data_IF_592151002222
#
_entry.id   IF_592151002222
#
_cell.length_a   1.000
_cell.length_b   1.000
_cell.length_c   1.000
_cell.angle_alpha   90.00
_cell.angle_beta   90.00
_cell.angle_gamma   90.00
#
_symmetry.space_group_name_H-M   'P 1'
#
loop_
_entity.id
_entity.type
_entity.pdbx_description
1 polymer ?
#
# COMPACT_ATOMS: atom_id res chain seq x y z
N UNK A 1 -8.72 22.67 7.86
CA UNK A 1 -8.09 21.98 6.59
C UNK A 1 -7.67 20.65 6.70
N UNK A 2 -8.44 20.04 5.49
CA UNK A 2 -7.96 18.32 5.98
C UNK A 2 -6.28 18.25 5.48
N UNK A 3 -5.58 17.42 5.84
CA UNK A 3 -4.54 17.18 5.81
C UNK A 3 -3.93 16.09 4.67
N UNK A 4 -3.84 16.25 3.27
CA UNK A 4 -3.25 15.70 2.45
C UNK A 4 -1.74 14.68 2.96
N UNK A 5 -2.13 13.85 2.73
CA UNK A 5 -1.09 12.90 3.48
C UNK A 5 -0.70 11.42 2.00
N UNK A 6 0.54 11.33 2.13
CA UNK A 6 0.68 10.23 0.56
C UNK A 6 1.20 9.15 2.09
N UNK A 7 0.55 8.50 2.02
CA UNK A 7 1.08 6.48 2.58
C UNK A 7 1.84 5.48 1.32
N UNK A 8 2.59 4.75 2.34
CA UNK A 8 2.86 3.64 2.03
C UNK A 8 3.03 2.95 2.86
N UNK A 9 2.39 1.62 2.52
CA UNK A 9 2.38 0.31 3.47
C UNK A 9 3.59 -0.65 2.81
N UNK A 10 4.46 -1.09 3.20
CA UNK A 10 5.10 -2.57 2.73
C UNK A 10 4.78 -3.91 3.35
N UNK A 11 4.41 -4.79 2.32
CA UNK A 11 3.57 -5.76 2.70
C UNK A 11 1.96 -5.77 2.22
N UNK A 12 1.92 -6.25 1.02
CA UNK A 12 0.20 -6.41 0.97
C UNK A 12 -0.35 -7.83 1.45
N UNK A 13 -0.22 -8.55 2.41
CA UNK A 13 -0.76 -9.39 2.99
C UNK A 13 -2.04 -8.65 4.13
N UNK A 14 -2.58 -9.75 5.23
CA UNK A 14 -2.93 -9.57 6.19
C UNK A 14 -3.10 -8.59 6.62
N UNK A 15 -1.62 -7.88 7.24
CA UNK A 15 -1.02 -7.22 7.86
C UNK A 15 -1.49 -6.22 7.36
N UNK A 16 -1.50 -5.84 6.12
CA UNK A 16 -1.09 -4.68 5.29
C UNK A 16 -2.65 -4.13 4.77
N UNK A 17 -3.03 -5.02 4.73
CA UNK A 17 -4.89 -4.61 4.29
C UNK A 17 -5.53 -4.07 5.27
N UNK A 18 -5.35 -4.94 6.27
CA UNK A 18 -6.05 -4.52 7.70
C UNK A 18 -5.52 -3.04 7.94
N UNK A 19 -4.40 -2.82 7.63
CA UNK A 19 -3.79 -1.25 8.24
C UNK A 19 -4.37 -0.32 7.05
N UNK A 20 -4.39 -0.92 5.49
CA UNK A 20 -5.00 0.36 4.56
C UNK A 20 -6.47 0.00 4.82
N UNK A 21 -7.09 -0.93 5.54
CA UNK A 21 -8.52 -1.10 6.02
C UNK A 21 -8.71 -0.06 7.17
N UNK A 22 -7.86 -0.01 8.03
CA UNK A 22 -7.95 1.32 9.22
C UNK A 22 -7.57 2.61 8.59
N UNK A 23 -6.62 3.27 7.78
CA UNK A 23 -6.57 4.22 7.24
C UNK A 23 -7.29 4.90 6.51
N UNK A 24 -8.55 3.89 5.55
CA UNK A 24 -9.11 4.14 4.74
C UNK A 24 -10.79 4.42 5.95
N UNK A 25 -10.98 3.98 6.84
CA UNK A 25 -11.94 4.09 7.87
C UNK A 25 -11.47 5.85 8.13
N UNK A 26 -10.58 6.26 8.54
CA UNK A 26 -10.31 7.63 8.84
C UNK A 26 -10.36 8.36 7.70
N UNK A 27 -10.44 7.93 6.94
CA UNK A 27 -10.53 9.10 5.35
C UNK A 27 -9.48 10.18 5.31
N UNK A 28 -8.21 9.91 6.11
CA UNK A 28 -7.17 11.09 6.58
C UNK A 28 -5.85 10.89 5.21
N UNK A 29 -6.45 10.72 3.66
CA UNK A 29 -5.39 10.57 2.51
C UNK A 29 -5.70 11.01 1.31
N UNK A 30 -4.69 11.51 1.02
CA UNK A 30 -4.55 11.44 -0.77
C UNK A 30 -4.01 10.36 -1.94
N UNK A 31 -3.36 9.51 -1.03
CA UNK A 31 -2.76 8.37 -1.69
C UNK A 31 -2.20 7.50 -1.24
N UNK A 32 -3.11 6.08 -1.26
CA UNK A 32 -2.15 5.02 0.04
C UNK A 32 -1.68 3.92 -0.79
N UNK A 33 -0.46 3.79 -1.07
CA UNK A 33 0.17 2.39 -1.66
C UNK A 33 0.60 1.69 -0.55
N UNK A 34 -0.31 0.21 -1.17
CA UNK A 34 0.50 -0.91 -0.78
C UNK A 34 1.65 -1.17 -1.84
N UNK A 35 2.91 -1.92 -1.08
CA UNK A 35 3.61 -2.47 -1.53
C UNK A 35 4.11 -3.83 -1.59
N UNK A 36 4.23 -5.25 -2.50
CA UNK A 36 4.40 -6.62 -2.55
C UNK A 36 5.31 -6.77 -3.54
N UNK A 37 6.59 -7.68 -2.90
CA UNK A 37 7.39 -8.81 -3.68
C UNK A 37 6.55 -8.98 -4.60
N UNK A 38 5.37 -9.68 -4.55
CA UNK A 38 4.26 -10.63 -5.32
C UNK A 38 4.20 -9.23 -6.72
N UNK A 39 4.40 -9.93 -7.92
CA UNK A 39 3.27 -9.12 -8.84
C UNK A 39 2.08 -9.12 -9.07
N UNK A 40 1.24 -10.09 -8.45
CA UNK A 40 -0.19 -10.38 -8.12
C UNK A 40 -0.46 -10.80 -6.77
N UNK A 41 -0.19 -9.76 -5.83
CA UNK A 41 -0.46 -10.28 -4.07
C UNK A 41 -2.13 -11.18 -4.07
N UNK A 42 -1.73 -12.38 -3.51
CA UNK A 42 -2.87 -13.33 -3.20
C UNK A 42 -3.87 -12.43 -2.80
N UNK A 43 -3.88 -11.04 -2.31
CA UNK A 43 -5.01 -10.22 -1.40
C UNK A 43 -6.27 -9.86 -2.33
N UNK A 44 -5.18 -9.61 -3.52
CA UNK A 44 -6.48 -9.19 -4.86
C UNK A 44 -7.18 -10.14 -5.21
N UNK A 45 -6.62 -11.24 -5.16
CA UNK A 45 -7.55 -12.31 -6.19
C UNK A 45 -9.11 -12.03 -5.67
N UNK A 46 -9.13 -12.16 -4.36
CA UNK A 46 -10.47 -12.52 -3.41
C UNK A 46 -11.30 -10.87 -4.38
N UNK A 47 -10.99 -9.59 -4.72
CA UNK A 47 -11.73 -8.74 -5.03
C UNK A 47 -12.14 -8.47 -6.78
N UNK A 48 -11.19 -9.10 -7.80
CA UNK A 48 -11.38 -9.47 -8.77
C UNK A 48 -12.88 -9.89 -9.33
N UNK A 49 -14.00 -10.18 -8.67
CA UNK A 49 -15.15 -11.49 -8.58
C UNK A 49 -16.13 -10.72 -8.24
N UNK A 50 -15.93 -9.61 -7.55
CA UNK A 50 -17.15 -8.65 -6.56
C UNK A 50 -17.23 -7.64 -7.62
N UNK A 51 -17.28 -7.82 -9.29
CA UNK A 51 -17.68 -7.10 -9.96
C UNK A 51 -19.12 -6.56 -10.54
N UNK A 52 -19.93 -5.98 -9.73
CA UNK A 52 -21.30 -5.73 -9.37
C UNK A 52 -22.16 -4.57 -8.50
N UNK A 53 -20.84 -3.46 -8.02
CA UNK A 53 -22.09 -2.75 -7.86
C UNK A 53 -21.12 -1.30 -8.04
N UNK A 54 -22.26 -0.09 -8.73
CA UNK A 54 -22.28 0.35 -9.06
C UNK A 54 -21.67 1.70 -8.33
N UNK A 55 -20.76 2.44 -9.16
CA UNK A 55 -19.25 3.30 -8.73
C UNK A 55 -19.70 4.39 -8.12
N UNK A 56 -19.45 4.35 -6.59
CA UNK A 56 -20.38 5.81 -5.58
C UNK A 56 -18.74 6.08 -5.91
N UNK A 57 -18.44 7.73 -6.72
CA UNK A 57 -17.02 8.34 -6.51
C UNK A 57 -16.57 8.78 -5.48
N UNK A 58 -15.98 7.87 -4.22
CA UNK A 58 -14.44 7.67 -3.70
C UNK A 58 -13.69 7.93 -4.02
N UNK A 59 -12.72 9.27 -3.95
CA UNK A 59 -11.74 9.64 -4.38
C UNK A 59 -10.20 9.19 -3.61
N UNK A 60 -10.76 7.98 -3.63
CA UNK A 60 -9.44 7.05 -2.85
C UNK A 60 -8.76 6.40 -3.75
N UNK A 61 -7.07 7.51 -3.93
CA UNK A 61 -6.53 6.42 -4.60
C UNK A 61 -5.50 5.21 -3.97
N UNK A 62 -6.28 4.27 -3.58
CA UNK A 62 -5.54 3.19 -3.10
C UNK A 62 -5.53 2.33 -3.99
N UNK A 63 -4.11 2.21 -3.78
CA UNK A 63 -3.50 1.52 -4.84
C UNK A 63 -2.55 0.13 -4.59
N UNK A 64 -2.32 -1.34 -5.36
CA UNK A 64 -1.80 -2.08 -4.47
C UNK A 64 0.30 -2.00 -6.06
N UNK A 65 1.00 -1.91 -5.38
CA UNK A 65 2.06 -1.88 -6.03
C UNK A 65 2.54 -3.24 -5.87
N UNK A 66 2.71 -4.30 -6.97
CA UNK A 66 3.64 -5.49 -7.26
C UNK A 66 4.71 -5.84 -7.81
N UNK A 67 5.51 -6.34 -7.62
CA UNK A 67 6.58 -6.93 -7.96
C UNK A 67 7.42 -5.72 -7.81
N UNK A 68 7.61 -5.29 -6.38
CA UNK A 68 8.68 -4.56 -6.13
C UNK A 68 9.56 -5.37 -4.99
N UNK A 69 10.65 -5.37 -5.10
CA UNK A 69 11.92 -5.79 -4.24
C UNK A 69 11.82 -5.01 -3.36
N UNK A 70 12.28 -5.95 -1.84
CA UNK A 70 12.29 -4.94 -0.52
C UNK A 70 14.08 -4.33 -0.63
N UNK A 71 14.60 -4.91 -1.62
CA UNK A 71 16.31 -4.42 -1.72
C UNK A 71 16.32 -4.26 -3.38
N UNK A 72 16.70 -3.52 -3.81
CA UNK A 72 17.23 -2.97 -5.13
C UNK A 72 18.29 -2.38 -5.67
N UNK A 73 19.06 -2.40 -6.72
CA UNK A 73 20.36 -1.62 -6.80
C UNK A 73 19.88 -0.19 -7.67
N UNK A 74 20.63 0.58 -6.98
CA UNK A 74 21.00 1.77 -7.98
C UNK A 74 21.48 1.80 -9.19
N UNK A 75 20.91 2.07 -10.35
CA UNK A 75 21.23 1.63 -11.87
C UNK A 75 22.43 3.20 -12.05
N UNK A 76 22.05 3.93 -10.89
CA UNK A 76 23.24 5.10 -11.25
C UNK A 76 24.63 5.04 -10.21
N UNK A 77 24.40 4.62 -9.23
CA UNK A 77 25.77 4.21 -7.84
C UNK A 77 25.97 2.77 -7.69
N UNK A 78 25.43 1.82 -8.37
CA UNK A 78 25.37 0.30 -8.10
C UNK A 78 25.16 0.16 -6.54
N UNK A 79 24.59 0.68 -5.63
CA UNK A 79 24.66 0.85 -4.35
C UNK A 79 23.37 -0.45 -4.13
N UNK A 80 22.95 -1.02 -3.30
CA UNK A 80 22.13 -1.14 -2.82
C UNK A 80 20.87 -0.42 -2.05
N UNK A 81 20.08 -0.39 -2.47
CA UNK A 81 18.62 0.60 -2.04
C UNK A 81 17.58 -0.72 -1.33
N UNK A 82 17.65 -0.13 0.10
CA UNK A 82 16.01 -0.88 0.77
C UNK A 82 14.88 0.28 0.03
N UNK A 83 14.24 -0.72 0.24
CA UNK A 83 12.27 0.09 -0.21
C UNK A 83 12.49 0.98 0.68
N UNK A 84 12.22 0.76 2.37
CA UNK A 84 11.81 1.57 3.32
C UNK A 84 12.00 2.62 3.16
N UNK A 85 13.49 2.95 3.52
CA UNK A 85 14.63 3.93 3.27
C UNK A 85 14.57 4.96 1.63
N UNK A 86 14.22 4.29 0.79
CA UNK A 86 13.28 4.88 -0.78
C UNK A 86 12.20 5.55 -0.45
N UNK A 87 11.16 4.64 0.08
CA UNK A 87 10.01 5.38 0.40
C UNK A 87 10.04 6.50 1.32
N UNK A 88 10.40 6.32 2.73
CA UNK A 88 10.91 7.57 3.24
C UNK A 88 10.72 9.12 2.95
N UNK A 89 11.81 9.19 1.59
CA UNK A 89 11.89 10.32 0.67
C UNK A 89 10.74 10.54 -0.22
N UNK A 90 9.71 9.15 -0.36
CA UNK A 90 8.35 9.79 -1.53
C UNK A 90 7.35 9.84 -0.90
N UNK A 91 7.18 9.52 0.92
CA UNK A 91 5.81 9.36 1.40
C UNK A 91 6.27 10.30 2.58
N UNK A 92 4.76 10.80 3.17
CA UNK A 92 4.62 11.41 4.03
C UNK A 92 5.18 10.45 5.37
N UNK A 93 4.24 9.16 5.56
CA UNK A 93 4.95 8.27 6.30
C UNK A 93 4.45 6.58 5.30
N UNK A 94 5.74 5.99 5.89
CA UNK A 94 6.07 4.40 5.83
C UNK A 94 5.48 4.02 6.90
N UNK A 95 4.76 2.67 6.27
CA UNK A 95 4.26 1.60 7.54
C UNK A 95 4.79 -0.41 7.15
N UNK A 96 5.52 -0.55 7.76
CA UNK A 96 6.79 -1.37 7.06
C UNK A 96 5.19 -2.84 7.91
N UNK A 97 4.29 -3.81 7.61
CA UNK A 97 3.04 -4.74 7.65
C UNK A 97 3.07 -5.67 8.52
N UNK A 98 4.45 -5.99 9.08
CA UNK A 98 5.08 -7.70 9.76
C UNK A 98 4.47 -7.89 10.79
N UNK A 99 3.40 -7.15 11.29
CA UNK A 99 2.76 -7.79 12.50
C UNK A 99 1.70 -8.42 12.68
N UNK A 100 1.45 -9.16 13.51
CA UNK A 100 0.66 -10.79 13.65
C UNK A 100 -0.36 -9.89 14.74
N UNK A 101 -0.79 -9.26 15.07
CA UNK A 101 -1.56 -8.69 16.25
C UNK A 101 -2.47 -6.99 15.85
N UNK A 102 -3.39 -7.36 16.90
CA UNK A 102 -4.25 -5.66 16.06
C UNK A 102 -3.50 -4.65 16.90
N UNK A 103 -2.84 -4.92 18.46
CA UNK A 103 -2.41 -3.73 19.35
C UNK A 103 -0.87 -3.85 18.34
N UNK A 104 -0.25 -4.18 17.80
CA UNK A 104 1.61 -3.67 17.39
C UNK A 104 0.54 -3.38 15.76
N UNK A 105 -0.96 -3.63 15.10
CA UNK A 105 -0.53 -2.84 14.20
C UNK A 105 -0.92 -1.09 14.36
N UNK A 106 -1.94 -1.24 15.73
CA UNK A 106 -1.97 0.12 15.93
C UNK A 106 -0.90 0.87 16.12
N UNK A 107 -0.15 0.45 17.11
CA UNK A 107 1.38 1.02 17.18
C UNK A 107 1.88 1.58 16.26
N UNK A 108 1.86 0.82 15.52
CA UNK A 108 2.88 0.65 14.44
C UNK A 108 2.26 2.20 13.41
N UNK A 109 0.97 1.54 12.94
CA UNK A 109 0.10 3.21 12.48
C UNK A 109 0.30 4.30 13.25
N UNK A 110 -0.03 4.51 14.61
CA UNK A 110 0.20 5.41 15.57
C UNK A 110 1.43 6.01 15.53
N UNK A 111 2.45 5.74 15.53
CA UNK A 111 3.91 5.79 15.29
C UNK A 111 4.35 6.38 13.82
N UNK A 112 3.88 5.69 12.81
CA UNK A 112 4.25 6.59 11.65
C UNK A 112 3.31 8.06 11.29
N UNK A 113 2.21 7.82 11.69
CA UNK A 113 1.81 9.42 11.53
C UNK A 113 2.39 10.02 12.43
N UNK A 114 2.73 9.87 13.68
CA UNK A 114 3.18 10.77 14.77
C UNK A 114 4.48 11.38 14.31
N UNK A 115 5.13 10.48 13.55
CA UNK A 115 6.70 11.08 13.15
C UNK A 115 6.39 11.73 11.55
N UNK A 116 5.73 11.38 10.92
CA UNK A 116 5.39 12.32 9.65
C UNK A 116 5.23 13.90 9.79
N UNK A 117 7.03 14.16 9.66
CA UNK A 117 7.14 15.33 9.30
C UNK A 117 6.06 15.82 8.44
N UNK A 118 5.09 16.44 8.93
CA UNK A 118 4.13 17.37 8.52
C UNK A 118 4.24 18.24 7.22
N UNK A 119 4.99 17.83 5.99
CA UNK A 119 5.54 18.81 4.63
C UNK A 119 4.54 19.79 4.62
N UNK A 120 4.13 21.22 5.20
CA UNK A 120 3.56 22.39 5.21
C UNK A 120 3.78 22.70 4.03
N UNK A 121 4.65 21.80 2.55
CA UNK A 121 4.96 22.15 1.48
C UNK A 121 3.39 22.25 0.58
N UNK A 122 3.01 23.64 0.55
CA UNK A 122 2.37 23.77 -0.55
C UNK A 122 2.52 23.85 -1.77
N UNK A 123 3.67 23.31 -2.03
CA UNK A 123 4.45 22.61 -3.33
C UNK A 123 3.33 22.22 -4.14
N UNK A 124 2.93 22.57 -4.85
CA UNK A 124 2.16 20.95 -5.63
C UNK A 124 3.12 19.87 -6.14
N UNK A 125 2.37 18.88 -5.37
CA UNK A 125 3.27 17.31 -5.38
C UNK A 125 3.91 17.33 -6.93
N UNK A 126 5.00 17.27 -7.57
CA UNK A 126 5.35 17.50 -8.82
C UNK A 126 5.50 15.53 -8.64
N UNK A 127 4.09 15.03 -9.60
CA UNK A 127 3.68 13.88 -9.47
C UNK A 127 4.94 13.34 -10.47
N UNK A 128 5.80 13.09 -9.88
CA UNK A 128 6.74 11.59 -10.40
C UNK A 128 6.05 10.56 -9.73
N UNK A 129 4.96 9.76 -9.98
CA UNK A 129 4.64 8.70 -9.89
C UNK A 129 5.16 7.88 -9.32
N UNK A 130 5.44 6.93 -7.85
CA UNK A 130 6.28 6.10 -7.34
C UNK A 130 6.69 5.48 -8.07
N UNK A 131 5.61 4.34 -8.66
CA UNK A 131 5.64 3.77 -10.13
C UNK A 131 6.60 4.43 -11.32
N UNK A 132 6.42 5.42 -11.82
CA UNK A 132 7.79 6.05 -12.55
C UNK A 132 8.60 6.04 -12.00
N UNK A 133 8.97 6.82 -11.14
CA UNK A 133 10.41 6.56 -10.66
C UNK A 133 10.82 4.61 -9.87
N UNK A 134 10.46 3.72 -9.95
CA UNK A 134 10.62 2.07 -10.14
C UNK A 134 10.99 2.16 -11.12
N UNK A 135 10.16 2.28 -12.13
CA UNK A 135 10.24 2.15 -13.82
C UNK A 135 11.34 2.65 -14.31
N UNK A 136 11.77 4.03 -14.12
CA UNK A 136 13.21 4.17 -14.34
C UNK A 136 14.17 3.62 -13.60
N UNK A 137 14.13 3.38 -12.68
CA UNK A 137 15.29 2.52 -11.89
C UNK A 137 15.26 0.96 -12.51
N UNK A 138 14.64 0.46 -13.17
CA UNK A 138 14.25 -0.64 -14.53
C UNK A 138 13.68 -1.69 -13.17
N UNK A 139 12.70 -1.23 -12.63
CA UNK A 139 12.11 -2.60 -11.86
C UNK A 139 11.28 -2.47 -12.80
N UNK A 140 10.09 -3.42 -12.94
CA UNK A 140 9.38 -3.78 -13.89
C UNK A 140 7.67 -3.73 -12.60
N UNK A 141 7.27 -2.98 -12.19
CA UNK A 141 6.10 -3.05 -10.91
C UNK A 141 5.27 -3.30 -11.95
N UNK A 142 4.08 -4.21 -11.39
CA UNK A 142 2.68 -4.38 -11.52
C UNK A 142 2.00 -2.66 -11.19
N UNK A 143 0.69 -2.78 -11.24
CA UNK A 143 0.06 -1.21 -10.78
C UNK A 143 -1.44 -2.29 -10.88
N UNK A 144 -2.05 -2.24 -10.00
CA UNK A 144 -3.40 -2.63 -9.11
C UNK A 144 -4.34 -1.18 -8.98
N UNK A 145 -5.04 -0.60 -9.55
CA UNK A 145 -5.80 0.59 -9.18
C UNK A 145 -6.55 0.43 -9.05
N UNK A 146 -7.56 1.12 -8.63
CA UNK A 146 -9.23 1.46 -8.38
C UNK A 146 -9.33 -0.22 -7.25
N UNK A 147 -9.47 -0.43 -6.59
CA UNK A 147 -9.54 -2.01 -5.32
C UNK A 147 -10.96 -1.39 -4.91
N UNK A 148 -11.61 -1.49 -5.38
CA UNK A 148 -13.28 -1.24 -5.95
C UNK A 148 -14.08 -0.74 -4.57
N UNK A 149 -13.57 -1.31 -4.03
CA UNK A 149 -14.26 -1.69 -2.41
C UNK A 149 -12.80 -2.03 -1.83
N UNK A 150 -12.62 -1.98 -1.20
CA UNK A 150 -11.43 -2.38 -0.09
C UNK A 150 -12.58 -2.77 1.34
N UNK A 151 -12.98 -3.77 1.40
CA UNK A 151 -14.14 -3.68 2.49
C UNK A 151 -13.40 -3.24 3.68
N UNK A 152 -14.17 -2.32 4.31
CA UNK A 152 -13.47 -1.96 5.71
C UNK A 152 -14.24 -2.57 6.87
N UNK A 153 -13.64 -2.56 7.85
CA UNK A 153 -14.32 -2.72 9.38
C UNK A 153 -14.03 -3.89 9.69
N UNK A 154 -12.86 -5.20 9.03
CA UNK A 154 -12.67 -6.26 9.14
C UNK A 154 -11.90 -6.49 10.17
N UNK A 155 -11.79 -6.99 10.64
CA UNK A 155 -10.65 -7.65 11.82
C UNK A 155 -9.03 -8.24 11.05
N UNK A 156 -7.79 -7.96 12.19
CA UNK A 156 -6.85 -8.86 11.10
C UNK A 156 -7.62 -10.43 11.04
N UNK A 157 -7.41 -11.05 12.05
CA UNK A 157 -7.97 -12.57 12.10
C UNK A 157 -9.01 -12.52 10.85
N UNK A 158 -10.12 -12.01 10.28
CA UNK A 158 -10.70 -12.00 9.24
C UNK A 158 -9.88 -11.82 7.65
N UNK A 159 -9.03 -10.88 7.89
CA UNK A 159 -8.22 -10.45 6.79
C UNK A 159 -7.13 -11.60 6.23
N UNK A 160 -6.75 -12.18 7.47
CA UNK A 160 -5.70 -13.29 7.66
C UNK A 160 -6.61 -14.32 6.75
N UNK A 161 -7.90 -14.37 7.27
CA UNK A 161 -8.98 -16.04 6.41
C UNK A 161 -9.08 -15.20 5.08
N UNK A 162 -9.19 -14.36 4.76
CA UNK A 162 -9.22 -13.84 3.69
C UNK A 162 -8.72 -14.49 2.53
N UNK A 163 -6.97 -14.07 3.07
CA UNK A 163 -5.98 -14.34 2.40
C UNK A 163 -5.58 -15.76 2.21
N UNK A 164 -5.95 -17.15 3.20
CA UNK A 164 -5.72 -17.81 3.21
C UNK A 164 -6.66 -18.76 2.27
N UNK A 165 -8.26 -18.20 1.83
CA UNK A 165 -8.82 -18.70 1.04
C UNK A 165 -8.51 -18.12 -0.44
N UNK A 166 -8.11 -17.03 -0.59
CA UNK A 166 -7.75 -16.70 -2.16
C UNK A 166 -6.46 -17.08 -2.81
N UNK A 167 -5.32 -17.64 -1.49
CA UNK A 167 -4.03 -18.92 -1.90
C UNK A 167 -5.08 -20.21 -2.49
N UNK A 168 -5.97 -20.33 -2.04
CA UNK A 168 -6.68 -21.40 -2.20
C UNK A 168 -7.50 -21.75 -3.36
N UNK A 169 -7.12 -20.24 -4.04
CA UNK A 169 -8.26 -20.65 -5.31
C UNK A 169 -7.16 -20.61 -6.52
N UNK A 170 -7.33 -21.86 -7.27
CA UNK A 170 -6.01 -22.35 -8.42
C UNK A 170 -6.19 -21.33 -9.26
N UNK A 171 -4.93 -20.69 -9.62
CA UNK A 171 -4.87 -19.64 -10.71
C UNK A 171 -3.83 -20.47 -11.41
N UNK A 172 -5.06 -20.22 -13.14
CA UNK A 172 -4.34 -21.14 -13.96
C UNK A 172 -3.07 -20.55 -14.53
N UNK A 173 -1.79 -20.66 -14.24
CA UNK A 173 -0.43 -20.24 -14.55
C UNK A 173 -0.80 -20.26 -16.57
#
# INVERSE_FOLDING_TARGET
MSQSRRIAIIGAGAAGLYTADLITRCGMFDLLDLFDESPAPASIATYSRTAIHPLKNTPTRLRVIGNVPFEFIDSSTTASINLATWLEKHYDAVIIADYTTELAAHQALHHALNNSVLSTSTAQYTNADSVEKLKSMGIPVTVWHNLVHLPTGRTLAQWQQTIIQARGIPVCF
#
